data_IF_589212015989
#
_entry.id   IF_589212015989
#
_cell.length_a   1.000
_cell.length_b   1.000
_cell.length_c   1.000
_cell.angle_alpha   90.00
_cell.angle_beta   90.00
_cell.angle_gamma   90.00
#
_symmetry.space_group_name_H-M   'P 1'
#
loop_
_entity.id
_entity.type
_entity.pdbx_description
1 polymer ?
#
# COMPACT_ATOMS: atom_id res chain seq x y z
N UNK A 1 16.58 35.62 -15.99
CA UNK A 1 16.95 34.45 -15.30
C UNK A 1 17.21 32.85 -15.43
N UNK A 2 18.60 32.62 -15.34
CA UNK A 2 18.64 31.36 -16.20
C UNK A 2 17.86 30.16 -14.93
N UNK A 3 17.47 29.39 -15.47
CA UNK A 3 16.01 28.49 -14.94
C UNK A 3 17.05 27.33 -14.41
N UNK A 4 17.44 26.96 -13.20
CA UNK A 4 18.08 25.83 -12.27
C UNK A 4 17.05 24.85 -12.47
N UNK A 5 17.46 23.88 -13.21
CA UNK A 5 16.30 22.52 -13.01
C UNK A 5 16.55 21.35 -11.91
N UNK A 6 15.62 21.21 -11.55
CA UNK A 6 15.19 21.07 -10.16
C UNK A 6 13.91 19.99 -9.64
N UNK A 7 13.92 18.70 -8.41
CA UNK A 7 13.13 18.33 -8.75
C UNK A 7 11.76 18.50 -7.44
N UNK A 8 10.95 18.49 -7.09
CA UNK A 8 10.47 19.04 -5.82
C UNK A 8 11.27 17.98 -4.58
N UNK A 9 11.14 18.90 -3.12
CA UNK A 9 11.50 17.72 -1.89
C UNK A 9 10.56 16.59 -1.88
N UNK A 10 11.36 15.42 -2.18
CA UNK A 10 11.24 14.06 -1.31
C UNK A 10 10.97 13.49 -2.64
N UNK A 11 10.74 13.58 -4.04
CA UNK A 11 10.85 13.02 -5.14
C UNK A 11 12.42 12.92 -5.94
N UNK A 12 12.71 11.84 -6.82
CA UNK A 12 13.71 11.30 -7.36
C UNK A 12 13.80 10.47 -8.65
N UNK A 13 14.68 11.14 -9.33
CA UNK A 13 14.82 10.01 -10.78
C UNK A 13 15.71 9.01 -10.48
N UNK A 14 14.50 7.61 -10.60
CA UNK A 14 15.04 6.37 -11.12
C UNK A 14 15.87 5.91 -12.07
N UNK A 15 17.50 5.73 -12.48
CA UNK A 15 18.06 5.30 -13.94
C UNK A 15 19.20 4.28 -13.44
N UNK A 16 19.50 3.87 -14.75
CA UNK A 16 20.51 2.76 -14.07
C UNK A 16 20.37 1.36 -13.67
N UNK A 17 21.64 1.06 -12.82
CA UNK A 17 21.48 0.00 -12.30
C UNK A 17 20.67 -0.04 -10.89
N UNK A 18 20.42 1.30 -10.38
CA UNK A 18 19.26 1.10 -9.43
C UNK A 18 18.10 0.77 -9.34
N UNK A 19 17.45 1.78 -10.58
CA UNK A 19 15.72 1.14 -11.33
C UNK A 19 15.98 -0.29 -12.19
N UNK A 20 16.86 -0.90 -12.65
CA UNK A 20 17.05 -2.36 -13.04
C UNK A 20 16.62 -3.56 -12.07
N UNK A 21 17.46 -2.75 -10.48
CA UNK A 21 17.56 -3.88 -9.91
C UNK A 21 16.26 -3.74 -8.88
N UNK A 22 15.43 -2.33 -9.15
CA UNK A 22 13.97 -2.67 -8.19
C UNK A 22 13.04 -3.21 -9.52
N UNK A 23 13.47 -2.91 -10.63
CA UNK A 23 12.19 -3.45 -11.57
C UNK A 23 12.37 -5.20 -11.26
N UNK A 24 13.66 -5.90 -11.03
CA UNK A 24 13.70 -7.24 -10.68
C UNK A 24 13.19 -7.66 -9.36
N UNK A 25 13.26 -6.88 -8.43
CA UNK A 25 12.88 -7.23 -7.23
C UNK A 25 11.24 -7.02 -7.31
N UNK A 26 10.81 -6.03 -8.10
CA UNK A 26 9.07 -6.25 -7.93
C UNK A 26 8.63 -7.36 -9.20
N UNK A 27 9.40 -8.00 -9.78
CA UNK A 27 8.74 -9.07 -10.30
C UNK A 27 9.27 -10.10 -9.89
N UNK A 28 10.22 -10.36 -8.40
CA UNK A 28 10.06 -11.35 -7.95
C UNK A 28 8.56 -11.56 -7.00
N UNK A 29 8.22 -10.36 -7.18
CA UNK A 29 6.90 -9.94 -5.62
C UNK A 29 5.91 -10.44 -6.30
N UNK A 30 5.94 -10.00 -7.28
CA UNK A 30 4.88 -10.37 -8.39
C UNK A 30 4.49 -11.51 -8.91
N UNK A 31 5.85 -12.50 -9.18
CA UNK A 31 5.68 -13.78 -9.42
C UNK A 31 5.22 -14.76 -7.95
N UNK A 32 5.15 -14.07 -6.93
CA UNK A 32 4.70 -14.63 -5.88
C UNK A 32 3.25 -14.37 -5.69
N UNK A 33 2.97 -12.99 -5.82
CA UNK A 33 1.54 -12.59 -5.39
C UNK A 33 0.65 -13.70 -6.64
N UNK A 34 0.68 -13.87 -8.26
CA UNK A 34 0.39 -14.77 -8.92
C UNK A 34 0.32 -16.07 -8.21
N UNK A 35 1.25 -16.66 -7.85
CA UNK A 35 1.88 -18.07 -7.00
C UNK A 35 0.56 -18.39 -6.38
N UNK A 36 0.47 -17.24 -5.09
CA UNK A 36 -0.72 -17.27 -4.42
C UNK A 36 -2.21 -17.32 -4.63
N UNK A 37 -2.53 -16.90 -5.97
CA UNK A 37 -3.52 -16.84 -6.76
C UNK A 37 -4.63 -15.35 -6.47
N UNK A 38 -3.30 -14.53 -6.00
CA UNK A 38 -3.83 -12.73 -6.19
C UNK A 38 -3.98 -12.45 -7.62
N UNK A 39 -5.06 -11.79 -8.03
CA UNK A 39 -4.88 -11.32 -9.56
C UNK A 39 -4.41 -9.75 -9.20
N UNK A 40 -4.32 -9.78 -10.52
CA UNK A 40 -3.71 -7.99 -10.60
C UNK A 40 -4.72 -7.09 -10.73
N UNK A 41 -4.85 -5.39 -9.68
CA UNK A 41 -5.43 -4.67 -9.88
C UNK A 41 -4.84 -2.91 -10.38
N UNK A 42 -4.98 -2.55 -10.98
CA UNK A 42 -4.67 -1.20 -11.44
C UNK A 42 -5.50 -0.09 -11.08
N UNK A 43 -5.55 0.76 -10.47
CA UNK A 43 -5.86 1.80 -10.04
C UNK A 43 -5.83 3.30 -10.92
N UNK A 44 -6.67 4.19 -10.84
CA UNK A 44 -5.87 5.40 -11.29
C UNK A 44 -5.09 6.30 -9.96
N UNK A 45 -4.13 6.83 -10.45
CA UNK A 45 -3.40 7.79 -9.10
C UNK A 45 -4.51 8.70 -8.53
N UNK A 46 -5.74 9.60 -9.10
CA UNK A 46 -6.19 10.03 -8.87
C UNK A 46 -7.37 9.83 -8.26
N UNK A 47 -8.03 10.18 -6.91
CA UNK A 47 -9.39 9.70 -6.08
C UNK A 47 -9.87 11.02 -6.23
N UNK A 48 -11.05 11.45 -5.91
CA UNK A 48 -12.21 12.53 -5.55
C UNK A 48 -11.67 12.19 -4.00
N UNK A 49 -11.69 13.43 -3.89
CA UNK A 49 -10.83 13.68 -2.30
C UNK A 49 -12.02 13.26 -1.14
N UNK A 50 -13.19 13.07 -1.77
CA UNK A 50 -14.57 12.71 -0.82
C UNK A 50 -14.60 11.56 -0.48
N UNK A 51 -13.96 10.59 -1.04
CA UNK A 51 -14.02 9.25 -1.09
C UNK A 51 -12.66 8.63 -0.33
N UNK A 52 -11.62 9.63 0.18
CA UNK A 52 -10.78 9.09 0.92
C UNK A 52 -10.74 9.68 2.24
N UNK A 53 -11.55 11.29 2.58
CA UNK A 53 -11.33 12.05 3.46
C UNK A 53 -11.73 11.06 4.90
N UNK A 54 -12.37 9.83 4.96
CA UNK A 54 -12.92 9.85 6.12
C UNK A 54 -12.20 8.64 7.10
N UNK A 55 -10.57 8.10 6.03
CA UNK A 55 -9.90 7.74 6.52
C UNK A 55 -8.29 8.23 7.15
N UNK A 56 -8.36 9.11 6.75
CA UNK A 56 -7.37 10.34 7.32
C UNK A 56 -7.13 11.13 8.35
N UNK A 57 -8.91 10.98 8.98
CA UNK A 57 -9.00 11.82 10.05
C UNK A 57 -8.49 11.83 10.99
N UNK A 58 -7.58 11.42 11.33
CA UNK A 58 -6.87 11.28 13.11
C UNK A 58 -6.46 12.23 13.31
N UNK A 59 -6.11 13.32 12.16
CA UNK A 59 -5.83 14.93 13.00
C UNK A 59 -7.31 16.02 12.97
N UNK A 60 -7.44 15.99 13.34
CA UNK A 60 -9.10 17.05 13.74
C UNK A 60 -9.28 18.18 13.34
N UNK A 61 -7.40 18.59 13.08
CA UNK A 61 -7.22 20.02 13.21
C UNK A 61 -6.51 20.09 11.69
N UNK A 62 -5.92 19.43 10.84
CA UNK A 62 -6.08 18.92 9.34
C UNK A 62 -5.83 17.86 8.95
N UNK A 63 -7.24 17.24 8.38
CA UNK A 63 -7.00 15.89 8.32
C UNK A 63 -6.40 15.60 6.63
N UNK A 64 -6.23 16.44 5.63
CA UNK A 64 -5.19 16.41 4.67
C UNK A 64 -4.24 16.94 4.52
N UNK A 65 -3.73 17.45 5.13
CA UNK A 65 -1.92 18.00 5.39
C UNK A 65 -0.77 17.39 4.75
N UNK A 66 -1.45 15.32 4.44
CA UNK A 66 -0.35 14.53 4.70
C UNK A 66 -0.60 13.87 3.35
N UNK A 67 -1.97 15.03 2.57
CA UNK A 67 -2.31 14.58 0.70
C UNK A 67 -1.99 15.71 0.38
N UNK A 68 -1.43 14.78 -1.34
CA UNK A 68 -1.71 16.19 -2.54
C UNK A 68 -3.04 16.31 -3.01
N UNK A 69 -3.58 17.59 -2.63
CA UNK A 69 -5.27 17.99 -3.28
C UNK A 69 -5.10 18.94 -4.41
N UNK A 70 -5.86 18.74 -4.89
CA UNK A 70 -5.92 20.20 -6.10
C UNK A 70 -7.18 19.88 -6.69
N UNK A 71 -8.09 20.85 -6.74
CA UNK A 71 -9.13 21.31 -8.05
C UNK A 71 -8.78 21.22 -9.11
N UNK A 72 -9.88 20.24 -9.95
CA UNK A 72 -9.63 19.77 -11.28
C UNK A 72 -10.54 20.97 -12.06
N UNK A 73 -11.40 21.72 -11.43
CA UNK A 73 -12.49 23.03 -11.88
C UNK A 73 -13.75 22.05 -12.23
N UNK A 74 -13.90 20.72 -11.40
CA UNK A 74 -15.18 20.53 -11.60
C UNK A 74 -15.11 19.56 -9.49
N UNK A 75 -14.32 19.21 -9.57
CA UNK A 75 -13.77 18.34 -7.85
C UNK A 75 -12.86 18.57 -7.70
N UNK A 76 -12.58 18.37 -6.25
CA UNK A 76 -11.45 18.29 -5.39
C UNK A 76 -10.96 16.63 -5.41
N UNK A 77 -9.74 17.00 -5.94
CA UNK A 77 -9.13 15.31 -6.30
C UNK A 77 -7.66 14.95 -5.58
N UNK A 78 -7.35 14.47 -5.46
CA UNK A 78 -6.51 13.55 -4.37
C UNK A 78 -5.52 12.31 -4.73
N UNK A 79 -3.95 12.77 -4.77
CA UNK A 79 -3.61 11.42 -5.44
C UNK A 79 -3.25 10.60 -4.20
N UNK A 80 -3.52 9.30 -4.72
CA UNK A 80 -3.56 7.84 -3.88
C UNK A 80 -2.55 8.26 -2.47
N UNK A 81 -2.94 7.61 -1.50
CA UNK A 81 -2.25 8.01 -0.70
C UNK A 81 -1.20 6.68 -0.15
N UNK A 82 -2.63 5.54 -0.36
CA UNK A 82 -2.01 4.32 -0.35
C UNK A 82 -2.45 3.32 -1.44
N UNK A 83 -2.70 1.96 -1.77
CA UNK A 83 -3.76 1.22 -2.61
C UNK A 83 -5.28 1.18 -1.78
N UNK A 84 -5.47 0.70 -0.62
CA UNK A 84 -6.33 0.06 0.48
C UNK A 84 -7.58 1.11 0.16
N UNK A 85 -7.65 1.90 0.30
CA UNK A 85 -8.52 2.85 -0.27
C UNK A 85 -9.42 3.04 -1.98
N UNK A 86 -8.53 2.84 -2.76
CA UNK A 86 -8.88 2.67 -3.94
C UNK A 86 -9.36 1.12 -4.22
N UNK A 87 -9.06 0.41 -3.63
CA UNK A 87 -8.91 -0.83 -3.48
C UNK A 87 -10.93 -0.73 -2.90
N UNK A 88 -11.12 -0.15 -1.91
CA UNK A 88 -12.37 -0.37 -0.95
C UNK A 88 -13.38 0.16 -2.31
N UNK A 89 -13.12 1.42 -2.81
CA UNK A 89 -14.07 1.87 -3.91
C UNK A 89 -14.03 1.06 -4.86
N UNK A 90 -13.23 0.18 -5.61
CA UNK A 90 -13.29 -0.39 -6.70
C UNK A 90 -14.11 -1.63 -6.19
N UNK A 91 -14.20 -2.46 -4.62
CA UNK A 91 -14.78 -3.27 -4.03
C UNK A 91 -16.47 -2.76 -4.11
N UNK A 92 -16.47 -1.71 -3.57
CA UNK A 92 -18.06 -1.11 -3.77
C UNK A 92 -18.82 -1.20 -4.68
N UNK A 93 -17.73 -0.22 -5.82
CA UNK A 93 -18.70 -0.57 -7.27
C UNK A 93 -18.78 -1.49 -8.04
N UNK A 94 -18.20 -2.80 -7.80
CA UNK A 94 -18.06 -3.57 -8.40
C UNK A 94 -18.22 -4.97 -7.91
N UNK A 95 -18.76 -5.10 -6.78
CA UNK A 95 -19.13 -5.74 -5.51
C UNK A 95 -19.78 -7.26 -6.19
N UNK A 96 -20.95 -6.43 -7.08
CA UNK A 96 -21.70 -8.00 -7.91
C UNK A 96 -20.74 -8.97 -8.79
N UNK A 97 -19.74 -8.46 -9.52
CA UNK A 97 -19.10 -9.23 -10.36
C UNK A 97 -17.72 -9.70 -9.36
N UNK A 98 -17.55 -9.37 -8.37
CA UNK A 98 -16.21 -10.04 -7.65
C UNK A 98 -16.73 -11.24 -7.32
N UNK A 99 -15.75 -12.01 -7.09
CA UNK A 99 -15.94 -13.30 -6.78
C UNK A 99 -16.13 -13.45 -5.04
N UNK A 100 -16.52 -14.18 -4.30
CA UNK A 100 -17.21 -13.83 -2.92
C UNK A 100 -15.98 -13.94 -2.02
N UNK A 101 -14.60 -14.70 -2.30
CA UNK A 101 -13.65 -14.64 -1.75
C UNK A 101 -12.64 -13.57 -3.02
N UNK A 102 -12.37 -12.38 -3.09
CA UNK A 102 -11.50 -11.99 -3.95
C UNK A 102 -9.58 -11.50 -3.40
N UNK A 103 -8.94 -11.92 -4.48
CA UNK A 103 -7.74 -12.32 -3.99
C UNK A 103 -7.11 -10.76 -5.11
N UNK A 104 -6.59 -10.07 -4.39
CA UNK A 104 -5.46 -8.85 -5.34
C UNK A 104 -4.35 -8.63 -4.79
N UNK A 105 -3.60 -8.03 -5.63
CA UNK A 105 -2.72 -7.54 -5.57
C UNK A 105 -2.25 -5.93 -6.40
N UNK A 106 -1.55 -5.19 -5.74
CA UNK A 106 -1.31 -3.87 -6.60
C UNK A 106 0.05 -3.42 -6.56
N UNK A 107 0.87 -3.10 -7.49
CA UNK A 107 1.86 -2.73 -7.49
C UNK A 107 2.50 -1.67 -7.98
N UNK A 108 2.00 -0.29 -7.69
CA UNK A 108 2.10 1.16 -7.52
C UNK A 108 2.44 2.20 -6.80
N UNK A 109 2.84 3.55 -7.60
CA UNK A 109 3.74 4.50 -6.76
C UNK A 109 1.76 5.07 -5.91
N UNK A 110 2.78 5.22 -4.77
CA UNK A 110 1.58 5.96 -3.99
C UNK A 110 2.16 7.69 -3.28
N UNK A 111 1.65 8.51 -2.76
CA UNK A 111 2.18 9.75 -2.93
C UNK A 111 1.79 10.39 -1.20
N UNK A 112 2.46 10.94 -0.59
CA UNK A 112 2.59 11.08 1.02
C UNK A 112 3.19 12.49 0.86
N UNK A 113 2.22 13.63 1.33
CA UNK A 113 2.88 15.17 1.40
C UNK A 113 3.35 15.33 3.08
N UNK A 114 4.27 13.90 3.28
CA UNK A 114 4.84 14.26 4.67
C UNK A 114 6.17 15.16 4.41
N UNK A 115 6.32 15.47 5.18
CA UNK A 115 7.79 15.68 5.50
C UNK A 115 8.82 14.87 4.75
N UNK A 116 9.83 15.42 3.50
CA UNK A 116 10.30 14.30 3.34
C UNK A 116 12.08 14.41 4.16
N UNK A 117 12.91 12.86 4.50
CA UNK A 117 13.85 12.73 4.88
C UNK A 117 15.01 11.84 4.40
N UNK A 118 15.94 11.52 5.05
CA UNK A 118 16.69 9.86 4.76
C UNK A 118 15.95 8.52 4.47
N UNK A 119 15.91 7.98 3.13
CA UNK A 119 14.86 7.59 2.74
C UNK A 119 13.46 7.30 3.06
N UNK A 120 12.82 8.51 3.32
CA UNK A 120 11.51 9.35 2.97
C UNK A 120 11.18 10.10 2.04
N UNK A 121 10.98 8.94 1.05
CA UNK A 121 10.01 9.72 0.24
C UNK A 121 8.64 10.23 0.12
N UNK A 122 8.22 11.14 -0.74
CA UNK A 122 7.06 11.18 -0.55
C UNK A 122 5.94 10.69 -1.71
N UNK A 123 7.04 10.38 -2.82
CA UNK A 123 6.44 9.37 -3.90
C UNK A 123 7.17 7.98 -3.94
N UNK A 124 6.80 6.79 -3.40
CA UNK A 124 7.13 5.24 -3.65
C UNK A 124 6.15 4.63 -4.11
N UNK A 125 6.72 3.72 -4.39
CA UNK A 125 6.00 2.18 -5.11
C UNK A 125 5.70 1.24 -3.89
N UNK A 126 3.93 1.05 -3.91
CA UNK A 126 3.59 0.18 -2.95
C UNK A 126 3.40 -1.06 -3.88
N UNK A 127 3.99 -2.29 -2.63
CA UNK A 127 3.42 -3.70 -3.15
C UNK A 127 2.45 -4.44 -2.15
N UNK A 128 1.07 -4.23 -2.43
CA UNK A 128 0.00 -4.30 -1.55
C UNK A 128 -0.53 -6.06 -2.16
N UNK A 129 -0.67 -6.75 -1.40
CA UNK A 129 -2.07 -7.72 -1.57
C UNK A 129 -2.73 -7.87 -0.87
N UNK A 130 -4.15 -8.08 -0.73
CA UNK A 130 -5.48 -8.78 0.15
C UNK A 130 -5.95 -9.20 -0.45
N UNK A 131 -7.02 -9.97 0.93
CA UNK A 131 -8.37 -10.63 1.01
C UNK A 131 -9.15 -10.48 1.30
N UNK A 132 -10.27 -9.85 0.49
CA UNK A 132 -11.42 -9.19 0.75
C UNK A 132 -12.77 -10.56 0.21
N UNK A 133 -13.62 -10.43 1.55
CA UNK A 133 -14.70 -11.18 1.89
C UNK A 133 -14.72 -12.14 3.29
N UNK A 134 -15.43 -13.17 3.06
CA UNK A 134 -15.72 -13.91 4.11
C UNK A 134 -15.12 -15.03 4.56
N UNK A 135 -13.75 -14.71 5.01
CA UNK A 135 -12.99 -15.55 5.14
C UNK A 135 -12.66 -16.02 6.66
N UNK A 136 -11.95 -16.83 6.65
CA UNK A 136 -11.55 -17.19 8.39
C UNK A 136 -10.13 -16.35 8.64
N UNK A 137 -10.04 -15.31 9.96
CA UNK A 137 -8.72 -14.04 9.25
C UNK A 137 -7.54 -14.96 9.80
N UNK A 138 -7.96 -15.73 10.41
CA UNK A 138 -6.32 -17.03 11.17
C UNK A 138 -5.65 -17.21 9.86
N UNK A 139 -6.80 -17.72 8.92
CA UNK A 139 -6.28 -18.84 7.80
C UNK A 139 -5.59 -17.79 7.09
N UNK A 140 -5.96 -16.92 6.65
CA UNK A 140 -6.16 -15.51 5.50
C UNK A 140 -4.23 -15.25 6.04
N UNK A 141 -4.19 -14.30 7.29
CA UNK A 141 -3.31 -13.87 7.58
C UNK A 141 -1.85 -14.85 7.83
N UNK A 142 -2.33 -16.70 8.01
CA UNK A 142 -0.99 -17.33 7.69
C UNK A 142 -0.61 -17.30 6.69
N UNK A 143 -1.47 -17.47 5.37
CA UNK A 143 -1.33 -17.48 4.55
C UNK A 143 -0.10 -16.61 3.47
N UNK A 144 -1.09 -15.01 4.16
CA UNK A 144 0.10 -13.47 4.02
C UNK A 144 1.72 -14.27 4.89
N UNK A 145 1.47 -14.37 5.95
CA UNK A 145 3.25 -15.01 6.34
C UNK A 145 3.90 -15.64 5.73
N UNK A 146 3.06 -16.99 5.23
CA UNK A 146 3.95 -17.83 4.01
C UNK A 146 4.01 -17.01 2.50
N UNK A 147 3.03 -16.20 2.39
CA UNK A 147 3.65 -15.34 1.34
C UNK A 147 4.70 -14.29 1.15
N UNK A 148 5.38 -13.55 2.34
CA UNK A 148 5.76 -12.85 2.72
C UNK A 148 6.66 -13.87 3.02
N UNK A 149 6.77 -14.56 3.57
CA UNK A 149 8.39 -15.75 4.02
C UNK A 149 9.04 -16.01 2.66
N UNK A 150 8.17 -16.91 1.81
CA UNK A 150 8.37 -17.38 0.42
C UNK A 150 9.27 -16.07 -0.45
N UNK A 151 8.64 -14.94 -0.23
CA UNK A 151 8.73 -13.75 -1.11
C UNK A 151 9.98 -13.33 -1.24
N UNK A 152 9.80 -13.25 0.78
CA UNK A 152 12.03 -12.35 0.90
C UNK A 152 12.70 -13.49 0.34
N UNK A 153 12.56 -15.08 0.53
CA UNK A 153 13.53 -16.05 0.34
C UNK A 153 14.14 -16.03 -1.43
N UNK A 154 12.80 -16.14 -2.02
CA UNK A 154 13.37 -15.53 -3.60
C UNK A 154 13.70 -14.35 -3.96
N UNK A 155 13.28 -13.04 -3.10
CA UNK A 155 14.05 -12.22 -3.17
C UNK A 155 15.89 -12.57 -3.09
N UNK A 156 16.11 -13.46 -2.04
CA UNK A 156 17.79 -13.82 -2.19
C UNK A 156 17.84 -13.97 -0.93
N UNK A 157 16.65 -13.58 0.34
CA UNK A 157 16.99 -13.14 1.83
C UNK A 157 17.17 -15.34 2.36
N UNK A 158 18.27 -15.45 3.39
CA UNK A 158 17.90 -16.52 3.88
C UNK A 158 17.12 -16.66 5.13
N UNK A 159 16.71 -17.45 5.54
CA UNK A 159 15.58 -17.86 6.66
C UNK A 159 16.17 -16.81 7.84
N UNK A 160 17.58 -17.38 7.79
CA UNK A 160 18.17 -16.32 9.42
C UNK A 160 18.19 -14.99 9.03
N UNK A 161 18.32 -14.27 8.03
CA UNK A 161 17.98 -12.90 7.94
C UNK A 161 16.96 -11.98 8.27
N UNK A 162 15.90 -12.83 8.50
CA UNK A 162 14.71 -12.10 8.70
C UNK A 162 13.58 -12.61 9.70
N UNK A 163 12.93 -11.97 9.80
CA UNK A 163 11.70 -12.48 11.20
C UNK A 163 10.57 -12.07 10.69
N UNK A 164 9.48 -12.48 10.78
CA UNK A 164 7.73 -12.13 10.86
C UNK A 164 7.53 -12.16 11.90
N UNK A 165 7.41 -10.77 12.01
CA UNK A 165 6.33 -10.57 13.99
C UNK A 165 4.82 -10.38 13.39
N UNK A 166 4.43 -11.03 14.45
CA UNK A 166 2.97 -11.11 13.92
C UNK A 166 1.94 -10.80 15.48
N UNK A 167 1.24 -9.79 15.80
CA UNK A 167 0.93 -9.39 16.77
C UNK A 167 -0.68 -9.37 16.47
N UNK A 168 -1.49 -9.78 17.54
CA UNK A 168 -2.80 -10.02 17.24
C UNK A 168 -3.70 -9.01 19.20
N UNK A 169 -4.37 -7.57 18.56
CA UNK A 169 -4.78 -6.62 19.46
C UNK A 169 -5.57 -7.31 21.09
N UNK A 170 -5.89 -8.00 20.34
CA UNK A 170 -6.85 -9.51 21.36
C UNK A 170 -6.12 -9.64 22.32
N UNK A 171 -4.18 -9.57 22.58
CA UNK A 171 -3.49 -10.74 23.24
C UNK A 171 -3.71 -9.06 24.40
N UNK A 172 -3.26 -7.62 24.08
CA UNK A 172 -3.30 -6.28 24.45
C UNK A 172 -4.79 -6.43 25.63
N UNK A 173 -5.79 -6.64 24.74
CA UNK A 173 -6.72 -5.96 25.25
C UNK A 173 -7.36 -6.77 26.55
N UNK A 174 -7.27 -7.94 26.25
CA UNK A 174 -7.60 -9.51 27.28
C UNK A 174 -6.39 -8.93 28.49
N UNK A 175 -4.89 -8.84 28.06
CA UNK A 175 -3.81 -8.61 29.34
C UNK A 175 -5.02 -6.76 30.08
N UNK A 176 -5.14 -6.02 29.70
CA UNK A 176 -5.98 -5.08 30.00
C UNK A 176 -7.35 -5.36 31.24
N UNK A 177 -8.15 -6.51 30.40
CA UNK A 177 -9.55 -6.57 31.34
C UNK A 177 -9.02 -7.45 32.40
N UNK A 178 -7.85 -8.00 32.29
CA UNK A 178 -7.40 -8.96 33.17
C UNK A 178 -6.83 -8.33 34.50
N UNK A 179 -6.41 -7.05 34.27
CA UNK A 179 -5.98 -6.19 35.65
C UNK A 179 -7.18 -4.99 35.80
N UNK A 180 -8.28 -5.33 35.45
CA UNK A 180 -9.35 -4.43 36.24
C UNK A 180 -10.31 -5.34 37.08
#
# INVERSE_FOLDING_TARGET
NKLIPGLPSGFEDRWNKKLLLKKRLLRVIEKNFIKYGFDPLETPSFEISENIGSFLAEDENNPMSDVFTFDDGEKNITLRYDLSSPLARFVAQNNQELPSIYKRYAIQNVFRNEKSGNARYREFTQADCDIVGNVNPAQANAELCNLISNTLVDCGLKKDQFNINVSNRKIVQGLIEDLK
#
